data_IF_849366544058
#
_entry.id   IF_849366544058
#
_cell.length_a   1.000
_cell.length_b   1.000
_cell.length_c   1.000
_cell.angle_alpha   90.00
_cell.angle_beta   90.00
_cell.angle_gamma   90.00
#
_symmetry.space_group_name_H-M   'P 1'
#
loop_
_entity.id
_entity.type
_entity.pdbx_description
1 polymer ?
#
# COMPACT_ATOMS: atom_id res chain seq x y z
N UNK A 1 13.32 2.65 1.46
CA UNK A 1 12.44 2.70 2.16
C UNK A 1 12.53 1.16 3.14
N UNK A 2 12.12 1.33 4.06
CA UNK A 2 12.25 -0.03 5.11
C UNK A 2 10.93 -0.57 4.33
N UNK A 3 10.93 -2.05 4.95
CA UNK A 3 10.01 -2.78 4.40
C UNK A 3 8.64 -2.56 5.36
N UNK A 4 9.14 -2.23 6.58
CA UNK A 4 8.10 -2.03 7.75
C UNK A 4 7.46 -0.50 7.25
N UNK A 5 8.14 0.52 6.48
CA UNK A 5 7.61 1.76 5.96
C UNK A 5 6.22 1.53 4.89
N UNK A 6 6.91 0.66 3.79
CA UNK A 6 6.40 -0.07 2.86
C UNK A 6 5.09 -0.84 3.44
N UNK A 7 5.01 -1.56 4.04
CA UNK A 7 3.71 -1.80 4.55
C UNK A 7 2.74 -1.47 5.40
N UNK A 8 3.22 -0.55 6.15
CA UNK A 8 2.52 0.65 6.69
C UNK A 8 1.82 1.23 5.55
N UNK A 9 2.34 1.82 4.59
CA UNK A 9 1.60 2.65 4.18
C UNK A 9 0.36 1.44 2.85
N UNK A 10 0.59 0.27 2.77
CA UNK A 10 0.07 -0.46 1.85
C UNK A 10 -1.43 -0.53 2.94
N UNK A 11 -1.03 -0.92 4.33
CA UNK A 11 -2.27 -1.01 4.74
C UNK A 11 -3.21 -0.16 5.18
N UNK A 12 -2.51 1.19 5.41
CA UNK A 12 -3.47 2.53 5.47
C UNK A 12 -4.28 2.92 4.41
N UNK A 13 -3.32 2.41 2.83
CA UNK A 13 -4.09 2.93 1.76
C UNK A 13 -5.40 1.99 1.68
N UNK A 14 -4.90 0.39 1.92
CA UNK A 14 -6.23 -0.29 1.95
C UNK A 14 -7.20 -0.12 2.87
N UNK A 15 -7.50 0.64 3.88
CA UNK A 15 -8.20 0.95 4.63
C UNK A 15 -8.80 2.33 4.16
N UNK A 16 -7.98 3.02 3.58
CA UNK A 16 -8.71 4.71 2.96
C UNK A 16 -9.61 4.37 1.81
N UNK A 17 -9.63 2.83 1.21
CA UNK A 17 -10.16 2.71 -0.01
C UNK A 17 -11.96 3.03 0.35
N UNK A 18 -12.41 4.10 -0.33
CA UNK A 18 -13.69 4.72 -0.40
C UNK A 18 -13.89 5.31 0.56
N UNK A 19 -13.30 6.16 1.18
CA UNK A 19 -12.85 7.27 2.76
C UNK A 19 -11.69 8.32 2.02
N UNK A 20 -11.78 9.52 2.79
CA UNK A 20 -11.10 10.12 2.39
C UNK A 20 -9.67 10.09 3.30
N UNK A 21 -8.46 10.48 2.90
CA UNK A 21 -7.08 10.45 3.10
C UNK A 21 -7.42 11.61 4.63
N UNK A 22 -8.20 12.01 5.02
CA UNK A 22 -7.89 12.59 6.08
C UNK A 22 -8.81 11.79 7.46
N UNK A 23 -9.84 11.23 7.25
CA UNK A 23 -10.02 10.04 7.83
C UNK A 23 -9.24 8.87 8.40
N UNK A 24 -8.44 8.69 7.66
CA UNK A 24 -7.30 7.89 8.22
C UNK A 24 -6.11 8.23 8.70
N UNK A 25 -6.01 9.19 8.29
CA UNK A 25 -4.43 9.81 8.43
C UNK A 25 -4.96 10.69 10.43
N UNK A 26 -6.11 10.65 10.35
CA UNK A 26 -6.53 11.34 11.77
C UNK A 26 -6.83 9.83 12.64
N UNK A 27 -6.89 8.61 11.96
CA UNK A 27 -6.85 7.45 12.89
C UNK A 27 -5.86 6.44 13.09
N UNK A 28 -4.61 7.32 12.40
CA UNK A 28 -3.18 6.74 12.12
C UNK A 28 -2.57 5.40 13.57
N UNK A 29 -2.65 6.25 14.67
CA UNK A 29 -2.04 6.26 16.03
C UNK A 29 -3.03 5.13 16.78
N UNK A 30 -4.07 5.10 16.04
CA UNK A 30 -4.94 3.97 16.65
C UNK A 30 -4.82 2.67 15.89
N UNK A 31 -4.42 2.98 14.32
CA UNK A 31 -4.39 1.49 13.56
C UNK A 31 -2.96 0.90 13.69
N UNK A 32 -1.68 2.07 14.21
CA UNK A 32 -0.20 1.69 14.90
C UNK A 32 -0.68 0.79 16.04
N UNK A 33 -1.28 1.13 16.80
CA UNK A 33 -1.88 0.32 18.13
C UNK A 33 -2.72 -0.93 17.95
N UNK A 34 -3.22 -0.91 17.11
CA UNK A 34 -4.41 -1.96 16.72
C UNK A 34 -3.79 -3.16 16.00
N UNK A 35 -2.75 -3.00 14.95
CA UNK A 35 -1.64 -3.26 14.17
C UNK A 35 -0.29 -3.94 14.37
N UNK A 36 -0.31 -3.43 15.99
CA UNK A 36 0.86 -4.07 16.93
C UNK A 36 2.20 -3.50 15.79
N UNK A 37 2.24 -1.94 15.60
CA UNK A 37 3.42 -1.03 15.07
C UNK A 37 3.05 -1.17 13.21
N UNK A 38 2.46 -2.60 12.66
CA UNK A 38 1.89 -2.81 11.60
C UNK A 38 3.63 -3.71 11.20
N UNK A 39 3.71 -4.35 12.20
CA UNK A 39 4.75 -6.01 12.04
C UNK A 39 3.84 -6.99 11.19
N UNK A 40 4.26 -7.18 9.93
CA UNK A 40 3.63 -8.19 9.01
C UNK A 40 4.16 -9.95 9.96
N UNK A 41 5.12 -9.54 10.76
CA UNK A 41 5.78 -11.46 10.84
C UNK A 41 4.07 -11.33 12.30
N UNK A 42 3.73 -11.11 12.93
CA UNK A 42 3.01 -10.80 14.15
C UNK A 42 1.14 -10.75 13.48
N UNK A 43 0.76 -10.06 12.16
CA UNK A 43 -0.30 -9.73 11.33
C UNK A 43 -0.41 -11.15 11.07
N UNK A 44 0.77 -11.82 10.34
CA UNK A 44 0.64 -13.02 9.44
C UNK A 44 -0.13 -14.02 10.31
N UNK A 45 0.27 -14.14 11.94
CA UNK A 45 -0.19 -15.46 12.63
C UNK A 45 -1.48 -15.02 12.78
N UNK A 46 -2.10 -14.22 12.66
CA UNK A 46 -3.32 -14.20 13.05
C UNK A 46 -4.42 -14.33 12.41
N UNK A 47 -5.61 -15.21 12.89
CA UNK A 47 -6.77 -16.15 12.61
C UNK A 47 -7.93 -14.95 13.09
N UNK A 48 -9.09 -16.14 12.60
CA UNK A 48 -10.21 -15.29 12.78
C UNK A 48 -10.73 -14.37 14.26
N UNK A 49 -10.16 -14.57 14.98
CA UNK A 49 -10.68 -14.32 16.23
C UNK A 49 -9.92 -13.25 16.27
N UNK A 50 -8.96 -12.96 15.91
CA UNK A 50 -8.51 -11.27 15.90
C UNK A 50 -8.85 -10.55 15.27
N UNK A 51 -9.84 -11.09 13.62
CA UNK A 51 -10.53 -9.90 13.16
C UNK A 51 -11.69 -10.17 13.94
N UNK A 52 -12.78 -10.44 14.76
CA UNK A 52 -13.31 -10.38 15.61
C UNK A 52 -13.13 -9.47 16.88
N UNK A 53 -12.19 -9.49 17.40
CA UNK A 53 -11.89 -8.44 18.12
C UNK A 53 -11.33 -7.15 17.73
N UNK A 54 -11.04 -7.17 16.36
CA UNK A 54 -10.91 -5.93 15.84
C UNK A 54 -12.20 -4.85 14.75
N UNK A 55 -12.59 -6.21 14.90
CA UNK A 55 -14.04 -5.74 14.61
C UNK A 55 -15.12 -5.08 15.98
N UNK A 56 -14.48 -4.97 17.11
CA UNK A 56 -14.94 -4.66 18.50
C UNK A 56 -14.62 -3.21 18.97
N UNK A 57 -13.04 -2.84 18.21
CA UNK A 57 -12.41 -1.94 18.30
C UNK A 57 -12.75 -0.30 17.46
N UNK A 58 -13.39 0.13 18.32
CA UNK A 58 -14.50 1.52 18.12
C UNK A 58 -13.95 2.18 17.20
N UNK A 59 -12.10 2.73 17.48
CA UNK A 59 -11.21 3.33 17.20
C UNK A 59 -10.50 3.38 15.88
N UNK A 60 -10.91 2.51 15.28
CA UNK A 60 -10.20 1.78 14.04
C UNK A 60 -11.91 1.76 12.64
N UNK A 61 -11.71 1.93 11.79
CA UNK A 61 -12.92 1.38 10.97
C UNK A 61 -12.81 0.01 10.51
N UNK A 62 -14.69 -0.30 10.92
CA UNK A 62 -14.37 -1.58 11.25
C UNK A 62 -15.28 -2.02 9.97
N UNK A 63 -14.23 -2.35 9.04
CA UNK A 63 -14.65 -3.31 7.79
C UNK A 63 -14.18 -4.31 7.51
N UNK A 64 -14.55 -5.89 8.07
CA UNK A 64 -14.20 -6.96 8.21
C UNK A 64 -13.73 -7.31 6.83
N UNK A 65 -13.93 -7.22 5.58
CA UNK A 65 -13.37 -7.78 4.66
C UNK A 65 -12.12 -6.66 4.42
N UNK A 66 -11.71 -5.58 4.86
CA UNK A 66 -10.45 -4.41 4.80
C UNK A 66 -9.61 -5.23 5.95
N UNK A 67 -9.93 -5.80 6.88
CA UNK A 67 -9.51 -6.28 8.39
C UNK A 67 -9.25 -7.60 7.95
N UNK A 68 -9.86 -8.68 7.13
CA UNK A 68 -9.16 -9.94 6.49
C UNK A 68 -8.13 -9.73 5.60
N UNK A 69 -8.39 -8.67 5.04
CA UNK A 69 -6.99 -8.49 3.94
C UNK A 69 -5.89 -8.10 4.56
N UNK A 70 -5.73 -7.54 5.92
CA UNK A 70 -4.48 -7.17 6.33
C UNK A 70 -3.71 -8.75 6.43
N UNK A 71 -4.63 -9.78 6.52
CA UNK A 71 -3.67 -11.30 7.24
C UNK A 71 -3.72 -11.43 6.40
N UNK A 72 -4.17 -11.74 5.12
CA UNK A 72 -3.57 -12.37 3.60
C UNK A 72 -2.36 -11.62 3.62
N UNK A 73 -2.80 -10.15 2.98
CA UNK A 73 -1.70 -9.43 2.66
C UNK A 73 -0.02 -9.31 3.43
N UNK A 74 -0.80 -9.52 4.69
CA UNK A 74 0.74 -9.97 5.38
C UNK A 74 1.45 -11.11 5.34
N UNK A 75 0.64 -12.04 4.50
CA UNK A 75 1.58 -13.62 4.21
C UNK A 75 1.72 -13.47 3.03
N UNK A 76 1.33 -13.15 2.21
CA UNK A 76 1.76 -12.36 0.79
C UNK A 76 2.96 -11.73 0.61
N UNK A 77 3.19 -10.93 1.73
CA UNK A 77 4.21 -9.81 1.65
C UNK A 77 5.44 -10.98 2.18
N UNK A 78 5.33 -11.61 3.16
CA UNK A 78 6.20 -12.43 3.65
C UNK A 78 6.71 -13.54 2.76
N UNK A 79 6.22 -13.88 1.66
CA UNK A 79 6.17 -14.61 1.14
C UNK A 79 7.29 -14.30 -0.16
N UNK A 80 6.65 -12.80 -1.00
CA UNK A 80 7.60 -12.00 -1.16
C UNK A 80 8.85 -11.95 -0.92
N UNK A 81 9.17 -11.51 0.84
CA UNK A 81 10.48 -11.30 1.00
C UNK A 81 10.97 -12.19 0.89
N UNK A 82 10.41 -14.06 1.18
CA UNK A 82 11.20 -14.95 0.96
C UNK A 82 11.68 -15.40 -0.79
N UNK A 83 10.84 -14.96 -1.54
CA UNK A 83 11.20 -15.14 -2.64
C UNK A 83 12.32 -13.91 -3.86
N UNK A 84 12.00 -12.83 -3.00
CA UNK A 84 12.83 -11.76 -4.04
C UNK A 84 13.80 -10.70 -2.79
N UNK A 85 13.75 -11.45 -1.77
CA UNK A 85 14.95 -11.06 -0.44
C UNK A 85 14.14 -9.45 0.02
N UNK A 86 13.45 -8.71 -0.46
CA UNK A 86 12.99 -8.07 -0.27
C UNK A 86 11.70 -7.54 -1.12
N UNK A 87 10.58 -6.60 -0.23
CA UNK A 87 9.45 -6.13 -1.32
C UNK A 87 9.81 -4.70 -2.26
N UNK A 88 10.72 -4.52 -1.69
CA UNK A 88 11.35 -3.32 -2.29
C UNK A 88 12.12 -3.67 -3.77
N UNK A 89 12.71 -5.23 -3.90
CA UNK A 89 13.21 -5.35 -4.87
C UNK A 89 11.95 -6.30 -5.91
N UNK A 90 11.17 -6.36 -5.42
CA UNK A 90 9.58 -7.05 -5.54
C UNK A 90 9.39 -6.38 -6.62
N UNK A 91 9.25 -4.70 -6.32
CA UNK A 91 8.25 -4.10 -6.32
C UNK A 91 9.25 -2.94 -8.02
N UNK A 92 10.49 -2.51 -7.16
CA UNK A 92 11.23 -1.94 -8.40
C UNK A 92 11.89 -2.90 -9.91
N UNK A 93 11.71 -4.23 -9.50
CA UNK A 93 11.96 -4.80 -10.90
C UNK A 93 10.74 -4.68 -12.22
N UNK A 94 9.81 -4.12 -11.87
CA UNK A 94 8.29 -3.79 -12.76
C UNK A 94 9.03 -2.43 -13.33
N UNK A 95 9.91 -1.96 -13.30
CA UNK A 95 10.68 -0.68 -14.11
C UNK A 95 11.96 -0.88 -14.13
N UNK A 96 12.59 -2.18 -14.01
CA UNK A 96 14.11 -2.17 -14.18
C UNK A 96 15.08 -1.36 -13.27
N UNK A 97 14.15 -0.86 -12.05
CA UNK A 97 14.58 -0.01 -11.22
C UNK A 97 14.69 1.54 -11.58
N UNK A 98 14.28 1.78 -12.64
CA UNK A 98 14.14 3.09 -13.05
C UNK A 98 12.84 3.89 -12.87
N UNK A 99 12.64 5.00 -12.51
CA UNK A 99 12.02 6.13 -11.85
C UNK A 99 11.31 6.31 -13.10
N UNK A 100 9.44 6.46 -13.53
CA UNK A 100 8.80 6.64 -14.24
C UNK A 100 8.68 8.55 -13.99
N UNK A 101 8.74 9.06 -14.90
CA UNK A 101 8.80 10.42 -14.86
C UNK A 101 7.68 11.11 -15.99
N UNK A 102 6.75 11.14 -15.17
CA UNK A 102 5.93 11.86 -15.97
C UNK A 102 6.22 13.65 -16.03
N UNK A 103 5.57 14.15 -17.19
CA UNK A 103 5.75 15.48 -17.90
C UNK A 103 4.53 16.56 -17.48
N UNK A 104 3.79 15.92 -15.82
CA UNK A 104 2.12 16.84 -16.29
C UNK A 104 2.54 18.23 -16.25
N UNK A 105 1.77 19.19 -16.69
CA UNK A 105 1.59 20.89 -16.47
C UNK A 105 0.70 21.03 -16.02
N UNK A 106 -0.10 19.84 -15.05
CA UNK A 106 -1.12 20.93 -14.06
C UNK A 106 -1.42 19.32 -13.59
N UNK A 107 -1.81 19.76 -11.83
CA UNK A 107 -2.80 18.53 -10.88
C UNK A 107 -3.59 17.38 -11.63
N UNK A 108 -4.80 17.87 -12.40
CA UNK A 108 -6.14 17.70 -12.97
C UNK A 108 -5.07 16.26 -13.91
N UNK A 109 -3.89 16.57 -14.95
CA UNK A 109 -4.23 15.85 -15.46
C UNK A 109 -3.11 14.28 -14.74
N UNK A 110 -2.93 14.28 -13.54
CA UNK A 110 -2.59 13.13 -13.10
C UNK A 110 -3.33 12.04 -13.35
N UNK A 111 -3.31 11.06 -13.66
CA UNK A 111 -3.26 9.43 -13.81
C UNK A 111 -3.91 8.89 -12.41
N UNK A 112 -4.30 8.11 -12.53
CA UNK A 112 -5.47 7.33 -10.94
C UNK A 112 -5.05 5.97 -11.19
N UNK A 113 -4.54 5.43 -12.90
CA UNK A 113 -3.93 4.15 -13.26
C UNK A 113 -3.14 4.06 -14.25
N UNK A 114 -2.42 3.23 -14.49
CA UNK A 114 -1.55 2.74 -15.69
C UNK A 114 -1.59 1.52 -16.01
N UNK A 115 -0.84 0.88 -16.46
CA UNK A 115 -0.38 -0.68 -17.19
C UNK A 115 0.17 -1.49 -16.41
N UNK A 116 1.09 -0.34 -16.14
CA UNK A 116 2.21 -0.65 -15.05
C UNK A 116 1.08 -1.30 -13.55
N UNK A 117 1.01 -0.11 -13.00
CA UNK A 117 -0.32 -0.59 -11.89
C UNK A 117 -1.12 -1.80 -11.92
N UNK A 118 -1.76 -1.82 -13.21
CA UNK A 118 -2.37 -2.96 -13.77
C UNK A 118 -2.18 -4.16 -13.77
N UNK A 119 -0.70 -4.53 -14.32
CA UNK A 119 0.49 -5.40 -14.39
C UNK A 119 0.67 -5.50 -12.60
N UNK A 120 0.73 -4.29 -11.93
CA UNK A 120 1.05 -5.06 -10.20
C UNK A 120 0.48 -5.59 -9.84
N UNK A 121 -0.81 -5.08 -9.78
CA UNK A 121 -1.85 -5.35 -9.22
C UNK A 121 -2.62 -6.48 -9.58
N UNK A 122 -2.54 -7.09 -10.74
CA UNK A 122 -2.78 -8.69 -11.02
C UNK A 122 -1.49 -9.77 -10.86
N UNK A 123 -0.29 -9.15 -10.44
CA UNK A 123 0.16 -10.28 -9.70
C UNK A 123 0.61 -10.11 -8.45
N UNK A 124 0.10 -9.28 -8.03
CA UNK A 124 -0.17 -9.13 -5.75
C UNK A 124 -1.12 -9.84 -6.13
N UNK A 125 -2.51 -9.97 -6.79
CA UNK A 125 -3.76 -10.71 -6.67
C UNK A 125 -2.99 -11.99 -6.93
N UNK A 126 -2.19 -12.39 -7.47
CA UNK A 126 -1.87 -13.78 -8.23
C UNK A 126 -1.44 -14.76 -6.74
N UNK A 127 -0.65 -13.58 -6.07
CA UNK A 127 0.27 -13.78 -5.04
C UNK A 127 -0.33 -13.79 -3.55
N UNK A 128 -1.85 -13.71 -3.83
CA UNK A 128 -2.57 -13.30 -2.40
C UNK A 128 -3.08 -12.36 -2.18
N UNK A 129 -2.51 -11.55 -2.39
CA UNK A 129 -3.14 -9.86 -1.79
C UNK A 129 -4.33 -9.94 -2.45
N UNK A 130 -5.41 -9.07 -1.31
CA UNK A 130 -6.81 -8.75 -1.36
C UNK A 130 -7.03 -7.59 -0.78
N UNK A 131 -7.66 -7.14 -1.41
CA UNK A 131 -8.45 -5.14 -1.52
C UNK A 131 -7.62 -4.27 -1.95
N UNK A 132 -6.33 -4.60 -2.68
CA UNK A 132 -5.77 -3.97 -4.17
C UNK A 132 -6.27 -4.16 -5.10
N UNK A 133 -6.30 -2.76 -5.71
CA UNK A 133 -7.10 -2.35 -7.27
C UNK A 133 -5.63 -1.24 -7.89
N UNK A 134 -5.94 -1.32 -9.11
CA UNK A 134 -5.07 -0.37 -9.75
C UNK A 134 -5.03 0.84 -9.55
N UNK A 135 -5.88 1.41 -8.59
CA UNK A 135 -5.50 3.14 -8.49
C UNK A 135 -5.01 2.72 -7.21
N UNK A 136 -5.25 1.65 -5.94
CA UNK A 136 -4.28 1.37 -4.77
C UNK A 136 -2.83 1.70 -4.90
N UNK A 137 -2.57 0.98 -6.18
CA UNK A 137 -1.21 0.33 -6.61
C UNK A 137 -0.76 1.36 -6.96
N UNK A 138 -1.09 2.66 -8.08
CA UNK A 138 -0.79 3.60 -8.33
C UNK A 138 -0.31 4.75 -7.85
N UNK A 139 -1.08 4.76 -6.54
CA UNK A 139 -0.96 5.50 -5.20
C UNK A 139 -0.18 5.12 -4.73
N UNK A 140 0.08 3.75 -4.61
CA UNK A 140 1.83 3.31 -3.37
C UNK A 140 2.78 3.97 -4.82
N UNK A 141 3.05 3.66 -6.18
CA UNK A 141 4.00 3.77 -6.70
C UNK A 141 4.10 5.11 -7.07
N UNK A 142 3.54 5.95 -6.75
CA UNK A 142 3.74 7.55 -6.10
C UNK A 142 4.24 7.67 -4.97
N UNK A 143 3.93 7.33 -3.76
CA UNK A 143 4.01 7.33 -2.57
C UNK A 143 5.75 6.95 -2.27
N UNK A 144 6.35 5.08 -2.79
CA UNK A 144 7.53 5.42 -2.79
C UNK A 144 8.54 5.39 -3.86
N UNK A 145 8.04 6.44 -4.80
CA UNK A 145 8.67 7.00 -5.70
C UNK A 145 9.51 6.43 -6.93
N UNK A 146 8.59 5.33 -7.53
CA UNK A 146 8.69 4.48 -9.08
C UNK A 146 7.78 5.26 -9.88
N UNK A 147 6.93 6.42 -9.74
CA UNK A 147 6.36 7.21 -10.37
C UNK A 147 6.34 8.93 -9.88
N UNK A 148 6.64 9.73 -10.53
CA UNK A 148 7.31 10.94 -10.27
C UNK A 148 5.82 11.84 -10.90
N UNK A 149 4.88 12.22 -10.14
CA UNK A 149 3.73 12.50 -10.54
C UNK A 149 3.73 14.35 -10.53
N UNK A 150 4.74 14.92 -10.17
CA UNK A 150 4.94 16.47 -9.79
C UNK A 150 5.32 17.10 -11.45
N UNK A 151 4.07 17.91 -10.76
CA UNK A 151 3.98 18.93 -12.15
C UNK A 151 5.61 19.42 -11.91
N UNK A 152 5.72 19.54 -13.64
CA UNK A 152 6.46 20.88 -14.29
C UNK A 152 7.52 21.84 -13.15
N UNK A 153 6.44 22.58 -12.69
CA UNK A 153 6.85 23.82 -12.30
C UNK A 153 6.85 23.57 -10.46
N UNK A 154 6.89 22.19 -10.15
CA UNK A 154 6.82 21.88 -8.37
C UNK A 154 8.49 21.87 -8.38
N UNK A 155 9.17 22.30 -7.61
CA UNK A 155 10.29 22.22 -6.86
C UNK A 155 10.86 20.70 -6.84
N UNK A 156 9.79 20.10 -6.60
CA UNK A 156 10.17 18.90 -6.50
C UNK A 156 10.13 17.54 -7.72
N UNK A 157 9.69 18.25 -8.49
CA UNK A 157 9.74 17.25 -10.11
C UNK A 157 11.08 16.70 -10.17
N UNK A 158 12.33 17.54 -9.78
CA UNK A 158 13.38 16.93 -10.28
C UNK A 158 14.30 16.52 -9.23
N UNK A 159 13.68 15.96 -7.69
CA UNK A 159 14.29 15.65 -6.85
C UNK A 159 13.75 14.11 -6.76
N UNK A 160 13.03 13.81 -7.46
CA UNK A 160 12.63 12.30 -7.10
C UNK A 160 12.73 11.47 -8.33
#
# INVERSE_FOLDING_TARGET
MTNVNILRCSFLETMQAGLSRWTILQRREEYRRALVNFDHHIIATWQEEKVDELMQDTTIIRNRRKIQSLLSNAKAFLTIQSEYRSFDTYIWRFTDGAVIQNSLKNYWERPTTSALSDTISKDMKRRGFSCIGSITVYARLQAIGIINDHVTSCFRYEQV
#
